data_IF_330043595134
#
_entry.id   IF_330043595134
#
_cell.length_a   1.000
_cell.length_b   1.000
_cell.length_c   1.000
_cell.angle_alpha   90.00
_cell.angle_beta   90.00
_cell.angle_gamma   90.00
#
_symmetry.space_group_name_H-M   'P 1'
#
loop_
_entity.id
_entity.type
_entity.pdbx_description
1 polymer ?
#
# COMPACT_ATOMS: atom_id res chain seq x y z
N UNK A 1 -9.17 13.72 20.17
CA UNK A 1 -9.25 14.35 18.92
C UNK A 1 -9.54 12.49 17.87
N UNK A 2 -11.12 12.12 17.39
CA UNK A 2 -10.55 10.03 17.79
C UNK A 2 -9.97 9.87 16.61
N UNK A 3 -9.42 8.85 17.12
CA UNK A 3 -8.59 7.58 16.64
C UNK A 3 -9.08 6.94 15.66
N UNK A 4 -10.50 7.20 15.93
CA UNK A 4 -11.41 5.70 15.59
C UNK A 4 -11.87 5.47 14.20
N UNK A 5 -11.55 6.74 12.95
CA UNK A 5 -12.78 6.42 11.77
C UNK A 5 -11.83 5.57 10.46
N UNK A 6 -10.35 5.46 10.77
CA UNK A 6 -9.48 5.05 10.17
C UNK A 6 -9.70 3.10 10.55
N UNK A 7 -9.47 3.12 11.79
CA UNK A 7 -9.38 1.34 12.43
C UNK A 7 -10.74 1.02 12.02
N UNK A 8 -12.07 1.85 12.23
CA UNK A 8 -13.31 0.95 11.95
C UNK A 8 -13.17 0.70 10.56
N UNK A 9 -13.01 1.73 9.49
CA UNK A 9 -12.96 1.18 8.23
C UNK A 9 -11.95 0.02 7.88
N UNK A 10 -10.66 -0.18 8.12
CA UNK A 10 -10.00 -1.50 7.65
C UNK A 10 -10.59 -2.73 8.76
N UNK A 11 -10.36 -2.48 9.49
CA UNK A 11 -11.50 -3.73 10.83
C UNK A 11 -13.05 -4.00 10.20
N UNK A 12 -13.63 -3.57 9.37
CA UNK A 12 -15.14 -3.94 9.16
C UNK A 12 -14.94 -5.26 8.05
N UNK A 13 -14.00 -5.55 7.73
CA UNK A 13 -14.09 -7.23 6.85
C UNK A 13 -13.08 -8.01 7.70
N UNK A 14 -13.60 -8.33 9.22
CA UNK A 14 -12.84 -9.37 9.98
C UNK A 14 -11.12 -9.94 9.87
N UNK A 15 -10.52 -8.33 9.55
CA UNK A 15 -8.97 -8.78 9.23
C UNK A 15 -8.29 -7.60 9.89
N UNK A 16 -7.66 -7.98 10.93
CA UNK A 16 -7.45 -7.23 12.15
C UNK A 16 -6.00 -6.66 12.27
N UNK A 17 -5.38 -7.62 10.55
CA UNK A 17 -4.29 -7.18 10.55
C UNK A 17 -3.98 -6.12 9.17
N UNK A 18 -5.04 -5.32 8.71
CA UNK A 18 -4.86 -4.44 7.41
C UNK A 18 -4.75 -3.09 8.34
N UNK A 19 -3.68 -2.64 7.54
CA UNK A 19 -3.17 -1.59 8.49
C UNK A 19 -3.23 -0.25 7.48
N UNK A 20 -3.60 -0.38 6.01
CA UNK A 20 -4.03 0.23 4.84
C UNK A 20 -4.77 -0.32 4.00
N UNK A 21 -5.50 0.50 3.17
CA UNK A 21 -5.98 0.56 2.30
C UNK A 21 -6.24 1.35 0.91
N UNK A 22 -6.33 0.86 -0.53
CA UNK A 22 -6.12 2.28 -1.65
C UNK A 22 -6.63 1.04 -2.61
N UNK A 23 -7.04 1.91 -3.44
CA UNK A 23 -7.55 1.47 -4.99
C UNK A 23 -6.01 0.97 -5.77
N UNK A 24 -6.38 0.16 -6.75
CA UNK A 24 -5.46 -0.31 -7.60
C UNK A 24 -5.19 0.82 -8.87
N UNK A 25 -4.47 1.66 -9.17
CA UNK A 25 -4.51 2.36 -10.33
C UNK A 25 -5.68 3.39 -10.34
N UNK A 26 -5.82 3.81 -8.95
CA UNK A 26 -6.63 5.31 -8.63
C UNK A 26 -6.04 6.79 -8.63
N UNK A 27 -5.31 6.40 -8.91
CA UNK A 27 -4.48 7.35 -9.18
C UNK A 27 -5.09 8.76 -10.21
N UNK A 28 -5.54 10.11 -9.68
CA UNK A 28 -6.41 11.02 -10.62
C UNK A 28 -7.37 10.90 -10.97
N UNK A 29 -7.91 9.84 -10.39
CA UNK A 29 -9.71 9.15 -10.80
C UNK A 29 -10.36 9.52 -9.98
N UNK A 30 -11.40 10.70 -9.76
CA UNK A 30 -11.74 11.61 -8.72
C UNK A 30 -12.52 10.63 -7.59
N UNK A 31 -12.91 9.43 -7.97
CA UNK A 31 -13.56 8.61 -6.80
C UNK A 31 -12.03 7.24 -6.26
N UNK A 32 -11.63 7.22 -7.09
CA UNK A 32 -10.42 6.48 -6.48
C UNK A 32 -9.24 6.52 -6.23
N UNK A 33 -8.47 8.19 -6.05
CA UNK A 33 -8.09 8.59 -6.21
C UNK A 33 -7.64 8.97 -4.73
N UNK A 34 -7.62 7.88 -3.32
CA UNK A 34 -7.58 8.07 -2.24
C UNK A 34 -6.99 7.12 -1.75
N UNK A 35 -6.08 6.89 -0.38
CA UNK A 35 -5.65 6.07 0.35
C UNK A 35 -6.34 6.36 1.93
N UNK A 36 -6.23 5.02 2.54
CA UNK A 36 -6.67 5.28 4.38
C UNK A 36 -5.84 4.22 5.01
N UNK A 37 -4.82 4.90 5.81
CA UNK A 37 -4.09 4.17 6.77
C UNK A 37 -4.20 4.17 8.33
N UNK A 38 -3.59 3.29 8.85
CA UNK A 38 -3.44 3.58 10.61
C UNK A 38 -2.08 4.12 11.11
N UNK A 39 -2.50 5.13 11.12
CA UNK A 39 -0.91 6.05 11.79
C UNK A 39 -0.84 5.73 12.80
N UNK A 40 -0.04 4.28 13.43
CA UNK A 40 -0.17 4.07 15.09
C UNK A 40 1.33 4.79 15.64
N UNK A 41 3.11 5.27 14.20
CA UNK A 41 4.02 4.74 14.59
C UNK A 41 4.49 5.26 13.13
N UNK A 42 5.82 5.82 13.34
CA UNK A 42 6.34 6.37 12.41
C UNK A 42 6.55 5.35 10.61
N UNK A 43 6.64 4.02 11.12
CA UNK A 43 6.14 2.76 10.16
C UNK A 43 4.95 3.50 9.03
N UNK A 44 3.86 4.21 9.41
CA UNK A 44 2.85 4.16 9.17
C UNK A 44 3.54 5.48 7.75
N UNK A 45 4.27 6.03 7.40
CA UNK A 45 4.72 7.06 6.54
C UNK A 45 5.11 5.83 5.09
N UNK A 46 5.62 4.72 5.56
CA UNK A 46 6.28 3.64 4.97
C UNK A 46 5.04 2.91 4.30
N UNK A 47 3.53 2.90 4.98
CA UNK A 47 2.06 1.92 4.71
C UNK A 47 1.67 3.61 3.43
N UNK A 48 1.90 4.44 4.08
CA UNK A 48 1.23 5.18 3.42
C UNK A 48 1.87 5.08 2.06
N UNK A 49 3.41 4.90 1.86
CA UNK A 49 3.99 4.72 0.43
C UNK A 49 3.47 3.32 -0.39
N UNK A 50 3.43 2.36 0.57
CA UNK A 50 2.55 1.16 0.15
C UNK A 50 1.25 1.29 -0.47
N UNK A 51 0.53 1.95 0.06
CA UNK A 51 -0.79 2.13 -0.34
C UNK A 51 -0.88 3.53 -1.83
N UNK A 52 -0.23 4.40 -1.66
CA UNK A 52 0.20 5.21 -2.73
C UNK A 52 0.54 4.60 -4.18
N UNK A 53 1.63 3.65 -3.84
CA UNK A 53 1.91 2.44 -4.45
C UNK A 53 0.96 2.11 -5.57
N UNK A 54 -0.13 1.50 -4.69
CA UNK A 54 -1.28 0.62 -5.17
C UNK A 54 -2.02 1.77 -6.11
N UNK A 55 -2.15 2.90 -5.86
CA UNK A 55 -2.64 3.98 -6.50
C UNK A 55 -2.19 4.08 -7.93
N UNK A 56 -0.37 4.18 -7.82
CA UNK A 56 -0.26 4.51 -8.99
C UNK A 56 0.17 2.98 -9.73
N UNK A 57 -0.74 1.85 -9.61
CA UNK A 57 -1.03 0.90 -10.12
C UNK A 57 -0.40 -0.31 -10.11
N UNK A 58 1.13 -0.45 -9.00
CA UNK A 58 1.99 -1.30 -8.20
C UNK A 58 1.05 -2.59 -7.16
N UNK A 59 1.23 -3.36 -8.26
CA UNK A 59 0.77 -4.34 -7.14
C UNK A 59 1.89 -5.31 -6.17
N UNK A 60 1.27 -6.31 -5.04
CA UNK A 60 1.93 -7.00 -4.16
C UNK A 60 3.60 -7.51 -4.90
N UNK A 61 4.50 -7.41 -3.90
CA UNK A 61 5.81 -8.34 -4.64
C UNK A 61 5.39 -9.60 -4.13
N UNK A 62 5.72 -10.50 -5.11
CA UNK A 62 5.76 -12.38 -5.06
C UNK A 62 4.40 -13.02 -5.15
N UNK A 63 3.15 -12.00 -4.93
CA UNK A 63 1.90 -12.64 -5.62
C UNK A 63 1.42 -12.64 -7.04
N UNK A 64 2.36 -12.23 -8.01
CA UNK A 64 1.85 -12.23 -9.64
C UNK A 64 3.65 -11.63 -10.25
N UNK A 65 4.21 -11.54 -9.63
CA UNK A 65 5.94 -11.16 -10.21
C UNK A 65 6.86 -11.90 -9.63
N UNK A 66 8.26 -12.03 -10.01
CA UNK A 66 9.30 -12.30 -9.43
C UNK A 66 10.15 -11.44 -7.91
N UNK A 67 9.60 -10.60 -7.74
CA UNK A 67 9.75 -9.50 -6.51
C UNK A 67 9.66 -10.62 -5.11
N UNK A 68 10.43 -10.18 -4.60
CA UNK A 68 10.88 -10.46 -2.90
C UNK A 68 9.47 -10.33 -2.49
N UNK A 69 9.08 -11.18 -1.80
CA UNK A 69 7.50 -11.06 -1.15
C UNK A 69 8.07 -10.29 0.57
N UNK A 70 9.04 -9.97 0.82
CA UNK A 70 9.65 -10.19 2.07
C UNK A 70 10.42 -8.65 2.14
N UNK A 71 11.04 -8.06 1.09
CA UNK A 71 11.65 -7.06 1.14
C UNK A 71 11.67 -5.51 1.20
N UNK A 72 10.87 -5.38 -0.06
CA UNK A 72 10.52 -4.56 -0.33
C UNK A 72 9.07 -3.71 0.25
N UNK A 73 9.08 -2.35 -0.15
CA UNK A 73 7.67 -1.93 0.19
C UNK A 73 6.12 -1.88 -0.03
N UNK A 74 6.64 -2.99 -1.30
CA UNK A 74 5.28 -3.46 -1.93
C UNK A 74 4.92 -4.86 -1.77
N UNK A 75 5.80 -5.65 -0.10
CA UNK A 75 5.44 -6.71 0.63
C UNK A 75 4.26 -6.74 1.22
N UNK A 76 3.55 -8.24 0.78
CA UNK A 76 1.87 -8.07 1.30
C UNK A 76 1.90 -7.59 2.53
N UNK A 77 3.59 -8.47 3.53
CA UNK A 77 3.04 -7.91 5.06
C UNK A 77 3.85 -6.91 4.97
N UNK A 78 3.85 -6.12 6.43
CA UNK A 78 4.56 -4.91 6.60
C UNK A 78 5.44 -5.38 8.34
N UNK A 79 6.92 -4.59 7.85
CA UNK A 79 7.84 -4.98 9.24
C UNK A 79 9.12 -3.68 8.85
N UNK A 80 10.11 -3.57 9.71
CA UNK A 80 11.19 -3.46 9.41
C UNK A 80 11.68 -3.50 8.42
N UNK A 81 12.74 -2.64 7.74
CA UNK A 81 14.01 -2.76 6.48
C UNK A 81 13.04 -2.68 5.24
N UNK A 82 12.07 -2.72 5.27
CA UNK A 82 11.01 -2.28 3.72
C UNK A 82 11.04 -1.15 3.20
N UNK A 83 12.13 -0.47 2.89
CA UNK A 83 12.39 0.95 2.73
C UNK A 83 12.90 1.29 1.26
N UNK A 84 12.79 0.64 0.67
CA UNK A 84 13.23 0.92 -1.09
C UNK A 84 12.19 -0.35 -1.69
N UNK A 85 11.67 0.09 -2.89
CA UNK A 85 11.43 -0.15 -4.21
C UNK A 85 11.45 -1.28 -4.99
N UNK A 86 10.76 -1.83 -5.21
CA UNK A 86 11.40 -3.29 -6.21
C UNK A 86 11.25 -3.00 -7.75
N UNK A 87 12.21 -4.24 -8.05
CA UNK A 87 12.19 -3.50 -9.93
C UNK A 87 10.62 -4.16 -10.28
N UNK A 88 10.16 -4.46 -9.64
CA UNK A 88 8.62 -4.97 -10.45
C UNK A 88 7.87 -3.60 -9.67
N UNK A 89 7.48 -3.13 -8.44
CA UNK A 89 7.36 -2.35 -8.25
C UNK A 89 7.39 -0.97 -9.30
N UNK A 90 8.67 -0.86 -9.85
CA UNK A 90 9.35 0.40 -11.05
C UNK A 90 8.46 0.28 -12.02
N UNK A 91 8.58 -1.51 -12.58
CA UNK A 91 8.29 -1.73 -13.81
C UNK A 91 6.43 -1.27 -14.22
N UNK A 92 5.53 -1.42 -12.69
CA UNK A 92 4.55 -1.27 -12.46
C UNK A 92 4.11 0.32 -12.85
N UNK A 93 4.76 1.53 -12.02
CA UNK A 93 5.00 2.90 -12.55
C UNK A 93 4.90 3.13 -13.52
N UNK A 94 6.22 2.77 -14.30
CA UNK A 94 6.45 3.05 -15.79
C UNK A 94 4.99 2.57 -16.71
N UNK A 95 4.42 1.10 -16.70
CA UNK A 95 3.83 0.80 -17.30
C UNK A 95 2.16 1.53 -16.38
N UNK A 96 1.84 2.20 -15.63
CA UNK A 96 1.15 3.04 -15.23
C UNK A 96 1.25 4.57 -16.09
N UNK A 97 2.28 4.76 -15.96
CA UNK A 97 2.58 6.87 -16.49
C UNK A 97 2.80 6.34 -17.94
N UNK A 98 3.11 5.22 -18.65
CA UNK A 98 2.95 4.57 -20.35
C UNK A 98 1.50 5.40 -21.03
#
# INVERSE_FOLDING_TARGET
>A
MQLNFASRVLTQGNNDNVVGLAFVRGMCECRFSCTIIQAESFQAALEAAHEIGHNLGMEHDGTKNNCDSTKFIMSPGTGPGKTNWSACSRKYLEDFLA
#
